data_IF_877357091704
#
_entry.id   IF_877357091704
#
_cell.length_a   1.000
_cell.length_b   1.000
_cell.length_c   1.000
_cell.angle_alpha   90.00
_cell.angle_beta   90.00
_cell.angle_gamma   90.00
#
_symmetry.space_group_name_H-M   'P 1'
#
loop_
_entity.id
_entity.type
_entity.pdbx_description
1 polymer ?
#
# COMPACT_ATOMS: atom_id res chain seq x y z
N UNK A 1 2.33 12.93 0.15
CA UNK A 1 1.51 13.79 1.16
C UNK A 1 0.64 14.36 -0.43
N UNK A 2 -0.50 14.95 -0.50
CA UNK A 2 -1.38 15.38 -1.74
C UNK A 2 -1.66 17.04 -1.28
N UNK A 3 -1.92 17.26 -2.56
CA UNK A 3 -1.86 19.24 -2.66
C UNK A 3 -2.86 19.57 -1.58
N UNK A 4 -3.85 18.77 -1.61
CA UNK A 4 -5.05 19.15 -0.77
C UNK A 4 -5.30 19.02 0.38
N UNK A 5 -4.23 18.57 0.61
CA UNK A 5 -4.35 18.13 2.09
C UNK A 5 -3.14 18.78 3.22
N UNK A 6 -2.60 20.13 2.41
CA UNK A 6 -1.78 21.34 3.14
C UNK A 6 -2.52 22.44 3.78
N UNK A 7 -2.11 22.09 5.11
CA UNK A 7 -2.56 22.98 6.38
C UNK A 7 -1.13 24.46 6.64
N UNK A 8 -0.92 25.25 6.99
CA UNK A 8 -0.42 26.28 7.46
C UNK A 8 0.69 25.84 8.33
N UNK A 9 1.97 26.64 8.29
CA UNK A 9 2.97 26.04 9.01
C UNK A 9 2.97 25.41 10.58
N UNK A 10 2.44 26.48 11.32
CA UNK A 10 1.93 26.29 12.84
C UNK A 10 1.47 25.21 13.12
N UNK A 11 0.74 24.02 12.00
CA UNK A 11 -0.02 22.93 11.68
C UNK A 11 0.78 21.99 11.56
N UNK A 12 1.99 22.11 11.01
CA UNK A 12 2.36 21.07 10.43
C UNK A 12 3.58 20.12 11.42
N UNK A 13 3.42 20.17 12.83
CA UNK A 13 4.41 19.65 13.76
C UNK A 13 3.88 18.23 13.48
N UNK A 14 2.56 17.92 13.94
CA UNK A 14 2.57 16.43 13.94
C UNK A 14 2.78 16.11 12.16
N UNK A 15 2.33 16.42 11.29
CA UNK A 15 2.77 16.06 9.47
C UNK A 15 3.96 15.56 9.74
N UNK A 16 5.00 16.34 10.03
CA UNK A 16 6.72 16.34 10.21
C UNK A 16 6.96 15.29 11.31
N UNK A 17 6.78 15.16 12.30
CA UNK A 17 6.89 14.12 13.24
C UNK A 17 6.31 12.38 12.33
N UNK A 18 5.04 12.78 11.82
CA UNK A 18 4.68 11.71 11.42
C UNK A 18 5.34 10.96 10.34
N UNK A 19 5.37 11.67 9.75
CA UNK A 19 6.48 11.82 7.88
C UNK A 19 7.78 11.03 8.38
N UNK A 20 8.43 11.65 9.45
CA UNK A 20 9.79 11.05 9.64
C UNK A 20 9.84 9.71 10.06
N UNK A 21 9.03 9.35 11.06
CA UNK A 21 8.67 7.95 12.02
C UNK A 21 8.29 7.11 10.56
N UNK A 22 7.10 7.08 9.17
CA UNK A 22 6.84 6.42 8.15
C UNK A 22 8.22 6.44 7.59
N UNK A 23 8.86 7.27 6.94
CA UNK A 23 10.07 7.40 6.19
C UNK A 23 11.51 6.14 7.26
N UNK A 24 11.18 6.43 8.13
CA UNK A 24 12.41 5.61 9.31
C UNK A 24 11.26 4.33 9.58
N UNK A 25 10.36 4.30 8.83
CA UNK A 25 9.64 2.07 8.96
C UNK A 25 10.42 2.30 7.39
N UNK A 26 10.17 3.14 6.64
CA UNK A 26 10.60 2.23 5.31
C UNK A 26 11.98 2.09 4.91
N UNK A 27 12.68 2.67 5.82
CA UNK A 27 14.28 2.64 5.35
C UNK A 27 14.47 1.67 6.46
N UNK A 28 14.30 1.25 7.65
CA UNK A 28 14.56 0.31 8.29
C UNK A 28 14.15 -1.28 7.82
N UNK A 29 12.85 -1.24 7.36
CA UNK A 29 12.39 -2.27 6.42
C UNK A 29 13.20 -2.56 5.29
N UNK A 30 13.34 -1.70 4.71
CA UNK A 30 14.23 -1.56 3.18
C UNK A 30 15.47 -2.44 3.21
N UNK A 31 16.10 -1.55 4.01
CA UNK A 31 17.82 -2.14 4.99
C UNK A 31 17.56 -3.66 4.82
N UNK A 32 16.57 -3.98 5.64
CA UNK A 32 16.43 -5.52 6.31
C UNK A 32 16.12 -6.12 5.13
N UNK A 33 15.51 -5.48 3.85
CA UNK A 33 15.21 -6.26 2.79
C UNK A 33 16.18 -7.03 1.85
N UNK A 34 17.45 -5.20 1.58
CA UNK A 34 18.29 -5.54 1.23
C UNK A 34 19.40 -6.93 1.58
N UNK A 35 19.49 -6.58 3.12
CA UNK A 35 20.32 -7.80 3.48
C UNK A 35 19.98 -9.12 2.90
N UNK A 36 18.52 -9.44 3.17
CA UNK A 36 18.23 -10.90 3.11
C UNK A 36 18.50 -10.70 1.43
N UNK A 37 18.18 -9.60 0.31
CA UNK A 37 18.40 -10.08 -1.18
C UNK A 37 20.17 -10.22 -1.28
N UNK A 38 20.95 -9.49 -0.59
CA UNK A 38 22.36 -9.97 -0.72
C UNK A 38 23.11 -11.31 -0.37
N UNK A 39 22.05 -12.22 0.84
CA UNK A 39 22.66 -13.07 1.22
C UNK A 39 21.90 -14.42 0.52
N UNK A 40 20.68 -14.02 0.12
CA UNK A 40 20.33 -14.95 -0.88
C UNK A 40 21.18 -14.73 -2.67
N UNK A 41 21.70 -13.66 -3.02
CA UNK A 41 22.02 -13.51 -4.03
C UNK A 41 23.68 -14.23 -4.11
N UNK A 42 23.91 -14.11 -2.89
CA UNK A 42 25.93 -15.10 -2.40
C UNK A 42 25.65 -16.39 -2.68
N UNK A 43 24.79 -16.77 -2.46
CA UNK A 43 24.48 -18.51 -2.48
C UNK A 43 24.56 -19.38 -1.59
N UNK A 44 25.44 -18.55 -1.10
CA UNK A 44 25.91 -19.28 0.48
C UNK A 44 25.02 -18.77 1.57
N UNK A 45 24.00 -20.06 1.73
CA UNK A 45 22.79 -19.55 3.35
C UNK A 45 22.24 -20.84 3.49
N UNK A 46 22.20 -20.69 4.76
CA UNK A 46 21.52 -22.16 5.58
C UNK A 46 20.34 -22.25 5.35
N UNK A 47 19.21 -23.81 5.59
CA UNK A 47 17.91 -23.59 5.60
C UNK A 47 17.32 -22.67 6.62
N UNK A 48 17.70 -22.75 7.74
CA UNK A 48 17.56 -21.53 9.00
C UNK A 48 17.20 -20.35 8.27
N UNK A 49 18.69 -19.77 7.49
CA UNK A 49 18.35 -19.14 6.87
C UNK A 49 17.38 -18.23 5.86
N UNK A 50 16.63 -19.32 5.05
CA UNK A 50 15.87 -19.13 4.39
C UNK A 50 14.57 -19.21 4.93
N UNK A 51 14.20 -20.11 6.32
CA UNK A 51 12.77 -19.64 7.26
C UNK A 51 12.92 -18.19 7.83
N UNK A 52 13.63 -17.69 8.25
CA UNK A 52 13.60 -16.69 8.75
C UNK A 52 13.64 -15.23 7.93
N UNK A 53 14.18 -15.84 6.66
CA UNK A 53 14.10 -14.96 5.20
C UNK A 53 12.13 -14.74 5.13
N UNK A 54 12.04 -15.88 4.89
CA UNK A 54 10.14 -16.36 4.84
C UNK A 54 9.26 -15.46 6.09
N UNK A 55 10.05 -15.65 7.21
CA UNK A 55 9.07 -15.27 8.38
C UNK A 55 9.63 -14.02 8.29
N UNK A 56 10.12 -12.76 7.91
CA UNK A 56 10.47 -11.83 7.58
C UNK A 56 9.08 -11.43 6.59
N UNK A 57 9.30 -12.07 5.45
CA UNK A 57 8.17 -11.81 3.95
C UNK A 57 6.66 -12.20 4.36
N UNK A 58 6.46 -13.05 5.45
CA UNK A 58 5.39 -13.28 5.90
C UNK A 58 4.48 -12.19 6.80
N UNK A 59 5.96 -11.81 8.13
CA UNK A 59 5.46 -11.14 9.36
C UNK A 59 5.66 -9.47 9.33
N UNK A 60 6.75 -9.26 8.56
CA UNK A 60 7.41 -8.12 8.85
C UNK A 60 7.06 -7.29 7.34
N UNK A 61 6.93 -8.01 6.03
CA UNK A 61 6.49 -7.40 4.99
C UNK A 61 4.90 -7.78 5.17
N UNK A 62 4.38 -8.80 5.73
CA UNK A 62 3.04 -8.87 6.03
C UNK A 62 1.87 -9.28 4.45
N UNK A 63 3.31 -10.06 3.49
CA UNK A 63 2.88 -10.98 2.33
C UNK A 63 2.77 -12.59 2.29
N UNK A 64 1.63 -13.11 2.97
CA UNK A 64 2.27 -14.43 2.86
C UNK A 64 1.77 -15.32 1.77
N UNK A 65 2.28 -16.29 1.69
CA UNK A 65 1.80 -17.73 0.53
C UNK A 65 1.52 -18.82 1.31
N UNK A 66 0.05 -19.75 1.46
CA UNK A 66 -0.49 -20.75 1.85
C UNK A 66 0.59 -22.08 1.27
N UNK A 67 0.82 -21.96 -0.17
CA UNK A 67 1.48 -23.50 -0.76
C UNK A 67 3.22 -22.65 -0.70
N UNK A 68 3.61 -22.00 -0.14
CA UNK A 68 5.15 -22.05 0.31
C UNK A 68 5.64 -22.85 0.62
N UNK A 69 5.13 -23.51 2.18
CA UNK A 69 5.48 -24.65 2.41
C UNK A 69 6.06 -26.04 1.96
N UNK A 70 5.20 -26.16 1.15
CA UNK A 70 5.76 -27.05 -0.81
C UNK A 70 6.30 -26.66 -1.30
N UNK A 71 6.89 -26.14 -1.44
CA UNK A 71 8.19 -26.07 -2.89
C UNK A 71 9.51 -26.41 -2.10
N UNK A 72 10.57 -27.05 -2.92
CA UNK A 72 11.79 -27.15 -2.45
C UNK A 72 12.72 -25.85 -2.21
N UNK A 73 13.80 -25.90 -1.39
CA UNK A 73 14.31 -25.17 -1.09
C UNK A 73 14.70 -24.26 -2.70
N UNK A 74 14.73 -24.48 -3.23
CA UNK A 74 15.18 -24.03 -4.40
C UNK A 74 14.46 -23.01 -5.16
N UNK A 75 13.30 -22.89 -5.19
CA UNK A 75 12.40 -22.46 -5.68
C UNK A 75 11.51 -21.19 -4.38
N UNK A 76 11.79 -21.74 -2.76
CA UNK A 76 11.75 -21.28 -1.62
C UNK A 76 12.55 -19.85 -2.15
N UNK A 77 14.00 -19.74 -2.71
CA UNK A 77 14.68 -18.91 -2.73
C UNK A 77 14.54 -18.14 -4.30
N UNK A 78 13.76 -18.71 -4.83
CA UNK A 78 13.52 -17.93 -6.07
C UNK A 78 12.08 -17.07 -5.76
N UNK A 79 10.97 -17.27 -4.86
CA UNK A 79 9.82 -17.02 -4.64
C UNK A 79 10.54 -15.40 -3.44
N UNK A 80 11.13 -15.86 -2.69
CA UNK A 80 12.15 -14.85 -1.17
C UNK A 80 12.59 -14.07 -2.40
N UNK A 81 13.44 -13.84 -3.53
CA UNK A 81 13.82 -12.95 -3.61
C UNK A 81 12.92 -12.11 -5.02
N UNK A 82 11.90 -13.16 -5.39
CA UNK A 82 10.47 -12.28 -6.56
C UNK A 82 9.90 -11.12 -5.14
N UNK A 83 10.01 -11.60 -3.91
CA UNK A 83 8.87 -10.56 -3.02
C UNK A 83 9.68 -9.82 -2.53
N UNK A 84 10.90 -9.86 -1.95
CA UNK A 84 11.89 -8.53 -1.48
C UNK A 84 12.32 -8.18 -2.63
N UNK A 85 12.68 -8.10 -3.70
CA UNK A 85 12.83 -7.45 -4.66
C UNK A 85 11.35 -6.84 -5.20
N UNK A 86 10.90 -5.85 -4.67
CA UNK A 86 9.82 -5.30 -4.98
C UNK A 86 9.50 -3.35 -4.93
N UNK A 87 9.54 -2.75 -5.75
CA UNK A 87 9.45 -1.45 -4.46
C UNK A 87 8.30 -1.43 -3.48
N UNK A 88 8.30 -0.24 -2.49
CA UNK A 88 8.17 -0.77 -1.27
C UNK A 88 7.54 0.66 -0.89
N UNK A 89 6.47 0.56 -0.38
CA UNK A 89 5.68 1.83 0.35
C UNK A 89 5.25 1.45 1.82
N UNK A 90 5.38 2.38 2.55
CA UNK A 90 4.72 2.87 3.88
C UNK A 90 3.70 3.75 3.80
N UNK A 91 2.57 3.71 4.08
CA UNK A 91 1.18 4.48 3.76
C UNK A 91 1.13 4.76 5.53
N UNK A 92 0.98 6.02 5.60
CA UNK A 92 0.20 6.49 6.91
C UNK A 92 -1.49 6.13 6.70
N UNK A 93 -1.86 5.97 8.02
CA UNK A 93 -3.46 5.32 7.87
C UNK A 93 -3.96 6.15 8.78
N UNK A 94 -5.34 6.84 8.75
CA UNK A 94 -6.22 7.66 9.81
C UNK A 94 -7.42 7.00 10.01
N UNK A 95 -7.69 6.82 11.81
CA UNK A 95 -8.58 6.73 11.74
C UNK A 95 -10.07 6.81 10.91
N UNK A 96 -10.91 5.79 10.50
CA UNK A 96 -11.78 6.81 9.63
C UNK A 96 -13.07 6.94 10.98
N UNK A 97 -13.20 9.04 10.31
CA UNK A 97 -14.42 9.71 11.07
C UNK A 97 -15.42 9.39 9.88
N UNK A 98 -15.80 8.21 9.55
CA UNK A 98 -17.29 8.18 8.43
C UNK A 98 -17.16 9.15 6.98
N UNK A 99 -15.83 8.95 6.67
CA UNK A 99 -15.39 9.44 5.54
C UNK A 99 -15.07 8.29 4.32
N UNK A 100 -15.90 8.96 3.22
CA UNK A 100 -15.67 7.70 1.96
C UNK A 100 -14.43 7.85 1.60
N UNK A 101 -13.84 6.54 0.82
CA UNK A 101 -12.75 6.18 0.31
C UNK A 101 -11.70 5.13 0.77
N UNK A 102 -10.87 4.80 0.58
CA UNK A 102 -10.13 3.41 -0.15
C UNK A 102 -10.01 3.29 1.82
N UNK A 103 -9.43 2.36 2.34
CA UNK A 103 -9.13 1.45 3.32
C UNK A 103 -8.03 0.39 3.25
N UNK A 104 -7.64 0.29 4.62
CA UNK A 104 -6.81 -0.66 4.56
C UNK A 104 -6.92 -2.47 4.74
N UNK A 105 -6.78 -2.64 3.16
CA UNK A 105 -7.17 -4.45 3.63
C UNK A 105 -5.90 -5.37 3.58
N UNK A 106 -6.44 -6.71 3.94
CA UNK A 106 -5.84 -7.96 2.97
C UNK A 106 -6.32 -8.63 2.37
N UNK A 107 -5.56 -8.54 1.36
CA UNK A 107 -6.55 -8.92 -0.57
C UNK A 107 -5.59 -10.10 -0.95
N UNK A 108 -6.70 -10.80 -1.50
CA UNK A 108 -6.18 -12.28 -2.54
C UNK A 108 -5.46 -11.33 -3.72
N UNK A 109 -3.86 -11.62 -3.86
CA UNK A 109 -3.38 -11.63 -5.19
C UNK A 109 -3.44 -12.59 -6.28
N UNK A 110 -3.09 -12.29 -7.65
CA UNK A 110 -3.73 -13.18 -8.59
C UNK A 110 -2.21 -14.26 -8.73
N UNK A 111 -1.06 -14.28 -7.82
CA UNK A 111 -0.34 -14.97 -7.95
C UNK A 111 -0.55 -15.93 -6.41
N UNK A 112 -1.15 -15.94 -5.76
CA UNK A 112 -1.92 -16.80 -4.91
C UNK A 112 -1.40 -16.26 -3.46
N UNK A 113 -0.75 -14.73 -3.73
CA UNK A 113 -0.08 -14.47 -1.98
C UNK A 113 -1.58 -13.76 -1.57
N UNK A 114 -1.19 -13.66 -0.06
CA UNK A 114 -1.95 -12.79 0.55
C UNK A 114 -1.49 -11.27 1.04
N UNK A 115 -1.73 -9.91 1.06
CA UNK A 115 -0.84 -8.36 0.95
C UNK A 115 -1.45 -7.62 1.42
N UNK A 116 -0.99 -7.07 2.47
CA UNK A 116 -1.93 -5.74 2.60
C UNK A 116 -1.92 -5.09 1.49
N UNK A 117 -3.05 -4.44 0.74
CA UNK A 117 -4.03 -3.59 -0.22
C UNK A 117 -4.81 -2.58 0.07
N UNK A 118 -4.88 -1.29 -0.42
CA UNK A 118 -5.48 0.05 -0.41
C UNK A 118 -6.64 -0.46 -1.05
N UNK A 119 -7.82 -1.14 -0.66
CA UNK A 119 -9.00 -1.05 -1.59
C UNK A 119 -9.91 -0.37 -1.34
N UNK A 120 -10.53 0.28 -2.60
CA UNK A 120 -11.87 1.14 -2.61
C UNK A 120 -12.92 0.44 -2.79
N UNK A 121 -14.38 1.41 -2.54
CA UNK A 121 -15.49 0.43 -2.32
C UNK A 121 -15.75 -0.46 -3.58
N UNK A 122 -15.06 0.50 -4.94
CA UNK A 122 -15.58 0.09 -6.67
C UNK A 122 -15.09 -1.58 -6.15
N UNK A 123 -13.73 -1.88 -5.81
CA UNK A 123 -13.03 -3.27 -5.74
C UNK A 123 -13.69 -4.54 -5.07
N UNK A 124 -14.87 -3.64 -3.86
CA UNK A 124 -15.15 -4.75 -2.90
C UNK A 124 -16.35 -5.44 -3.64
N UNK A 125 -16.53 -6.78 -3.22
CA UNK A 125 -17.93 -7.08 -3.99
C UNK A 125 -19.07 -7.09 -2.89
N UNK A 126 -19.68 -6.15 -3.01
CA UNK A 126 -20.51 -5.85 -1.84
C UNK A 126 -21.97 -6.91 -1.63
N UNK A 127 -22.03 -7.75 -2.69
CA UNK A 127 -23.19 -8.83 -3.01
C UNK A 127 -22.99 -9.75 -2.25
N UNK A 128 -21.59 -9.65 -1.59
CA UNK A 128 -21.10 -11.07 -0.38
C UNK A 128 -20.85 -9.87 0.61
N UNK A 129 -21.89 -11.01 1.30
CA UNK A 129 -22.38 -10.41 2.28
C UNK A 129 -21.17 -10.17 3.67
N UNK A 130 -20.56 -10.84 3.73
CA UNK A 130 -19.26 -11.12 4.79
C UNK A 130 -18.50 -10.27 3.99
N UNK A 131 -17.95 -9.85 2.91
CA UNK A 131 -16.99 -8.46 2.55
C UNK A 131 -17.40 -7.50 2.82
N UNK A 132 -18.90 -7.21 2.70
CA UNK A 132 -19.51 -5.87 2.87
C UNK A 132 -19.68 -5.94 4.63
N UNK A 133 -19.95 -6.33 5.37
CA UNK A 133 -19.35 -6.44 6.86
C UNK A 133 -17.80 -6.06 6.85
N UNK A 134 -16.93 -6.92 6.45
CA UNK A 134 -15.73 -6.20 6.50
C UNK A 134 -15.11 -4.99 6.28
N UNK A 135 -15.82 -4.39 5.32
CA UNK A 135 -15.90 -3.12 4.85
C UNK A 135 -16.58 -1.87 5.53
N UNK A 136 -17.59 -2.12 5.91
CA UNK A 136 -18.57 -1.13 6.90
C UNK A 136 -17.58 -1.75 8.25
N UNK A 137 -16.99 -2.52 8.54
CA UNK A 137 -16.36 -2.43 9.93
C UNK A 137 -14.92 -1.67 10.07
N UNK A 138 -14.36 -1.49 8.53
CA UNK A 138 -13.08 -0.94 8.10
C UNK A 138 -13.18 0.49 9.42
N UNK A 139 -11.74 0.16 10.10
CA UNK A 139 -11.76 1.55 11.48
C UNK A 139 -10.71 2.59 10.66
N UNK A 140 -10.00 2.34 9.93
CA UNK A 140 -8.97 3.83 9.08
C UNK A 140 -9.70 3.39 7.54
N UNK A 141 -8.72 4.40 7.25
CA UNK A 141 -9.09 4.92 6.01
C UNK A 141 -7.67 5.91 5.32
N UNK A 142 -7.53 5.43 4.36
CA UNK A 142 -6.12 6.29 3.62
C UNK A 142 -6.41 7.47 3.45
N UNK A 143 -5.81 8.32 3.94
CA UNK A 143 -5.26 9.79 3.56
C UNK A 143 -4.09 10.25 2.40
N UNK A 144 -3.79 9.64 1.35
CA UNK A 144 -2.97 9.00 0.47
C UNK A 144 -1.60 9.99 1.34
N UNK A 145 -1.22 9.55 2.30
CA UNK A 145 -0.20 9.32 3.05
C UNK A 145 1.17 8.28 2.93
N UNK A 146 1.89 8.55 1.61
CA UNK A 146 3.05 7.27 1.29
C UNK A 146 4.57 7.95 1.25
N UNK A 147 5.30 7.64 1.92
CA UNK A 147 6.78 7.47 1.63
C UNK A 147 7.21 6.28 0.90
N UNK A 148 7.58 6.27 -0.46
CA UNK A 148 7.66 5.21 -1.55
C UNK A 148 9.28 4.94 -1.67
N UNK A 149 9.93 3.90 -1.70
CA UNK A 149 11.08 3.53 -2.18
C UNK A 149 11.32 2.60 -3.70
N UNK A 150 11.64 3.03 -4.34
CA UNK A 150 11.32 2.88 -5.94
C UNK A 150 12.89 2.54 -6.49
N UNK A 151 13.72 2.55 -5.77
CA UNK A 151 15.14 1.69 -6.17
C UNK A 151 15.35 0.28 -5.65
N UNK A 152 15.99 -0.76 -6.25
CA UNK A 152 16.65 -2.30 -5.66
C UNK A 152 17.69 -2.15 -5.11
N UNK A 153 18.16 -3.11 -4.66
CA UNK A 153 19.25 -3.36 -3.63
C UNK A 153 20.84 -3.02 -4.50
N UNK A 154 20.43 -2.83 -5.55
CA UNK A 154 21.55 -2.72 -7.22
C UNK A 154 21.21 -1.23 -7.51
N UNK A 155 20.69 -0.37 -6.33
CA UNK A 155 20.54 1.16 -6.81
C UNK A 155 19.72 1.18 -8.13
N UNK A 156 19.54 0.48 -9.03
CA UNK A 156 18.56 0.66 -10.18
C UNK A 156 17.31 0.88 -9.82
N UNK A 157 16.82 1.87 -10.48
CA UNK A 157 15.22 2.15 -10.90
C UNK A 157 14.38 0.82 -11.48
N UNK A 158 13.18 0.63 -10.51
CA UNK A 158 11.80 -0.81 -10.56
C UNK A 158 11.50 0.25 -11.70
N UNK A 159 11.13 -0.54 -12.98
CA UNK A 159 10.14 -0.37 -13.59
C UNK A 159 8.98 -0.36 -13.02
N UNK A 160 8.15 0.88 -12.63
CA UNK A 160 6.59 0.97 -11.99
C UNK A 160 5.55 -0.15 -12.52
N UNK A 161 5.69 0.07 -14.21
CA UNK A 161 4.72 -0.71 -15.41
C UNK A 161 4.38 -2.02 -14.83
N UNK A 162 5.13 -2.67 -14.23
CA UNK A 162 5.52 -4.15 -14.24
C UNK A 162 4.62 -4.20 -13.03
N UNK A 163 4.44 -3.41 -12.21
CA UNK A 163 3.87 -3.83 -10.95
C UNK A 163 2.16 -3.09 -10.77
N UNK A 164 1.76 -2.69 -11.85
CA UNK A 164 0.39 -2.73 -12.58
C UNK A 164 -0.42 -3.70 -12.92
N UNK A 165 -1.65 -3.77 -11.39
CA UNK A 165 -2.71 -4.89 -11.95
C UNK A 165 -3.62 -4.19 -12.82
N UNK A 166 -3.54 -4.95 -14.35
CA UNK A 166 -4.27 -4.40 -15.72
C UNK A 166 -5.73 -4.57 -15.48
N UNK A 167 -6.13 -5.58 -14.73
CA UNK A 167 -7.35 -6.13 -14.08
C UNK A 167 -8.56 -5.30 -12.85
N UNK A 168 -7.34 -4.18 -12.01
CA UNK A 168 -8.29 -3.32 -11.58
C UNK A 168 -8.69 -1.79 -12.19
N UNK A 169 -8.77 -1.92 -13.34
CA UNK A 169 -9.41 -1.07 -14.29
C UNK A 169 -10.48 -1.32 -14.90
N UNK A 170 -11.52 0.12 -14.30
CA UNK A 170 -13.10 0.09 -13.80
C UNK A 170 -13.84 1.03 -15.02
N UNK A 171 -14.95 0.72 -15.68
CA UNK A 171 -16.43 1.60 -16.27
C UNK A 171 -16.29 2.62 -14.95
N UNK A 172 -16.20 3.79 -15.14
CA UNK A 172 -17.40 4.64 -14.33
C UNK A 172 -18.01 5.24 -14.68
N UNK A 173 -19.29 5.61 -14.20
CA UNK A 173 -20.36 6.22 -15.11
C UNK A 173 -20.83 7.78 -14.61
N UNK A 174 -20.50 8.52 -15.38
CA UNK A 174 -20.21 9.94 -15.22
C UNK A 174 -21.58 11.10 -16.11
N UNK A 175 -21.74 12.07 -15.23
CA UNK A 175 -22.77 13.05 -16.42
C UNK A 175 -22.25 14.19 -16.47
N UNK A 176 -22.53 14.62 -17.43
CA UNK A 176 -21.81 15.92 -18.47
C UNK A 176 -23.06 16.34 -18.68
N UNK A 177 -23.65 17.94 -18.56
CA UNK A 177 -24.31 18.26 -19.68
C UNK A 177 -25.51 17.33 -19.23
N UNK A 178 -26.15 17.05 -18.73
CA UNK A 178 -27.39 15.85 -18.25
C UNK A 178 -27.29 14.63 -19.77
N UNK A 179 -25.75 14.40 -19.94
CA UNK A 179 -25.60 13.20 -20.58
C UNK A 179 -25.19 12.33 -20.04
N UNK A 180 -25.61 10.87 -20.08
CA UNK A 180 -24.93 9.91 -19.13
C UNK A 180 -23.48 9.50 -20.32
N UNK A 181 -22.28 9.10 -19.50
CA UNK A 181 -21.01 8.90 -20.26
C UNK A 181 -20.74 7.85 -19.40
N UNK A 182 -20.06 7.19 -19.71
CA UNK A 182 -19.04 5.75 -19.67
C UNK A 182 -18.04 6.03 -19.96
N UNK A 183 -16.64 5.87 -19.20
CA UNK A 183 -15.61 6.26 -18.92
C UNK A 183 -14.73 5.31 -18.26
N UNK A 184 -13.56 4.85 -19.33
CA UNK A 184 -13.04 3.48 -18.98
C UNK A 184 -11.76 3.74 -17.90
N UNK A 185 -12.08 3.59 -16.50
CA UNK A 185 -10.83 4.37 -15.31
C UNK A 185 -9.39 3.18 -15.73
N UNK A 186 -8.10 3.69 -15.66
CA UNK A 186 -7.06 2.35 -15.52
C UNK A 186 -7.07 1.85 -14.23
N UNK A 187 -5.89 1.43 -13.75
CA UNK A 187 -5.93 0.90 -12.55
C UNK A 187 -5.37 2.27 -11.74
N UNK A 188 -6.07 2.62 -10.47
CA UNK A 188 -6.21 3.79 -9.91
C UNK A 188 -4.45 3.60 -9.25
N UNK A 189 -3.73 4.75 -8.72
CA UNK A 189 -2.61 5.27 -8.47
C UNK A 189 -1.98 3.96 -7.40
N UNK A 190 -2.76 4.37 -6.27
CA UNK A 190 -2.11 3.38 -4.82
C UNK A 190 -2.97 2.41 -4.63
N UNK A 191 -3.86 1.90 -5.18
CA UNK A 191 -4.44 0.47 -5.71
C UNK A 191 -3.87 -0.42 -6.81
N UNK A 192 -4.56 -0.52 -7.82
CA UNK A 192 -4.14 -1.28 -9.56
C UNK A 192 -2.40 -1.21 -9.54
N UNK A 193 -2.03 0.28 -9.78
CA UNK A 193 -0.86 0.88 -10.12
C UNK A 193 0.05 0.19 -9.26
N UNK A 194 0.06 0.36 -7.73
CA UNK A 194 1.15 -0.17 -6.85
C UNK A 194 0.60 -1.52 -6.20
N UNK A 195 -0.28 -2.35 -7.16
CA UNK A 195 -0.57 -3.61 -6.52
C UNK A 195 0.12 -4.99 -6.31
N UNK A 196 1.49 -4.81 -6.88
CA UNK A 196 2.50 -5.79 -6.74
C UNK A 196 3.65 -5.19 -5.92
N UNK A 197 3.57 -3.76 -4.97
CA UNK A 197 4.52 -3.71 -3.89
C UNK A 197 4.01 -4.14 -2.63
N UNK A 198 5.32 -4.20 -2.06
CA UNK A 198 5.65 -4.27 -0.54
C UNK A 198 5.08 -2.80 0.47
N UNK A 199 3.86 -3.61 1.09
CA UNK A 199 2.70 -2.31 1.41
C UNK A 199 2.67 -2.48 2.79
N UNK A 200 3.42 -1.64 3.59
CA UNK A 200 2.78 -1.65 5.07
C UNK A 200 1.85 -0.58 5.34
N UNK A 201 1.18 -0.82 6.85
CA UNK A 201 0.12 0.44 7.28
C UNK A 201 0.58 0.78 8.78
N UNK A 202 1.07 2.23 8.82
CA UNK A 202 0.95 2.51 10.13
C UNK A 202 -0.09 3.70 10.21
N UNK A 203 -0.85 3.43 11.55
CA UNK A 203 -1.49 4.24 12.17
C UNK A 203 -1.13 5.56 12.28
N UNK A 204 -1.43 6.82 12.15
CA UNK A 204 -0.96 8.37 12.40
C UNK A 204 -2.02 9.18 12.84
N UNK A 205 -1.88 10.23 13.33
CA UNK A 205 -3.01 11.09 13.87
C UNK A 205 -3.82 11.33 12.50
N UNK A 206 -5.18 11.65 13.28
CA UNK A 206 -6.13 12.61 12.16
C UNK A 206 -5.53 13.51 11.59
N UNK A 207 -5.25 14.13 12.72
CA UNK A 207 -4.23 16.10 12.51
C UNK A 207 -3.89 15.53 11.28
N UNK A 208 -2.74 14.71 10.74
CA UNK A 208 -1.92 14.76 9.69
C UNK A 208 -3.12 14.64 8.78
N UNK A 209 -3.76 14.88 8.36
CA UNK A 209 -5.11 14.78 7.63
C UNK A 209 -6.28 15.76 7.62
N UNK A 210 -6.30 16.86 6.47
CA UNK A 210 -7.20 17.81 6.06
C UNK A 210 -7.60 17.91 4.78
N UNK A 211 -8.14 17.34 4.42
CA UNK A 211 -8.65 17.62 3.22
C UNK A 211 -9.77 18.49 2.82
N UNK A 212 -9.27 18.83 1.46
CA UNK A 212 -10.19 20.31 0.84
C UNK A 212 -10.71 19.67 -0.21
N UNK A 213 -11.97 18.89 -0.18
CA UNK A 213 -12.79 18.44 -1.28
C UNK A 213 -13.78 19.38 -1.54
N UNK A 214 -14.36 20.47 -0.69
CA UNK A 214 -15.19 21.61 -1.43
C UNK A 214 -14.63 22.97 -1.14
N UNK A 215 -15.01 23.98 -1.63
CA UNK A 215 -14.93 25.51 -0.81
C UNK A 215 -15.03 25.94 0.10
N UNK A 216 -16.02 24.87 0.90
CA UNK A 216 -16.34 25.66 2.39
C UNK A 216 -15.09 24.84 3.01
N UNK A 217 -14.73 23.73 2.65
CA UNK A 217 -12.92 23.03 3.31
C UNK A 217 -12.29 23.93 3.64
N UNK A 218 -11.89 24.69 2.77
CA UNK A 218 -11.12 25.94 3.22
C UNK A 218 -11.52 27.17 4.43
N UNK A 219 -12.76 27.08 4.47
CA UNK A 219 -13.14 28.64 6.05
C UNK A 219 -12.95 27.05 6.87
N UNK A 220 -12.49 26.00 7.35
CA UNK A 220 -12.01 25.02 8.65
C UNK A 220 -11.05 25.83 9.56
N UNK A 221 -10.89 25.54 10.18
CA UNK A 221 -9.56 26.65 11.43
C UNK A 221 -8.35 25.64 10.58
N UNK A 222 -8.46 24.71 10.43
CA UNK A 222 -6.99 24.03 9.60
C UNK A 222 -6.67 24.40 8.48
N UNK A 223 -7.47 25.33 7.92
CA UNK A 223 -7.24 26.31 6.44
C UNK A 223 -7.23 27.74 6.43
N UNK A 224 -7.11 27.86 7.72
CA UNK A 224 -6.83 29.84 8.14
C UNK A 224 -5.50 29.60 8.91
#
# INVERSE_FOLDING_TARGET
KNIDNVVPDRLKTDTVTYKKLIAGVLVSLQEKTFEYLHLLDSGKYTHEQIIEVLQFVQKGLLCKNPEVGNLEDSEQVLYLKKKLNRPMRVCGMVKNVGEPGGGPFLAYNADGTISLQILESSQIDRKDSAKKEMFEKGTYFNPVDLVCAIRDYKGNKFDLTKYVDKATGFISHKSKNGKELKALELPGLWNGAMSDWNTIFVEVPLSTFNPVKTVNDLLREEHR
#
